data_IF_329269060576
#
_entry.id   IF_329269060576
#
_cell.length_a   1.000
_cell.length_b   1.000
_cell.length_c   1.000
_cell.angle_alpha   90.00
_cell.angle_beta   90.00
_cell.angle_gamma   90.00
#
_symmetry.space_group_name_H-M   'P 1'
#
loop_
_entity.id
_entity.type
_entity.pdbx_description
1 polymer ?
#
# COMPACT_ATOMS: atom_id res chain seq x y z
N UNK A 1 -13.65 -26.81 31.48
CA UNK A 1 -13.17 -25.74 30.59
C UNK A 1 -14.39 -24.72 30.87
N UNK A 2 -14.21 -23.52 31.00
CA UNK A 2 -15.26 -21.95 30.88
C UNK A 2 -15.47 -21.52 29.59
N UNK A 3 -16.19 -21.18 28.98
CA UNK A 3 -16.42 -20.75 27.66
C UNK A 3 -16.26 -19.43 27.84
N UNK A 4 -14.92 -18.51 27.38
CA UNK A 4 -15.41 -16.64 27.34
C UNK A 4 -15.81 -16.37 25.91
N UNK A 5 -16.74 -16.30 25.96
CA UNK A 5 -17.63 -15.48 24.33
C UNK A 5 -17.60 -14.11 24.82
N UNK A 6 -17.08 -13.37 26.21
CA UNK A 6 -16.71 -11.83 25.82
C UNK A 6 -15.33 -11.59 25.48
N UNK A 7 -14.34 -12.50 24.81
CA UNK A 7 -13.16 -11.85 23.87
C UNK A 7 -14.07 -11.90 22.78
N UNK A 8 -14.89 -12.21 22.52
CA UNK A 8 -15.65 -11.90 20.92
C UNK A 8 -16.11 -10.60 20.91
N UNK A 9 -16.73 -10.37 22.08
CA UNK A 9 -17.05 -8.79 21.40
C UNK A 9 -15.71 -7.92 21.23
N UNK A 10 -15.76 -7.06 19.90
CA UNK A 10 -15.04 -6.18 19.39
C UNK A 10 -14.86 -4.79 19.91
N UNK A 11 -13.69 -3.74 19.43
CA UNK A 11 -14.49 -2.61 19.40
C UNK A 11 -15.45 -2.02 18.87
N UNK A 12 -15.61 -2.61 17.38
CA UNK A 12 -16.83 -1.80 16.42
C UNK A 12 -18.08 -2.17 17.17
N UNK A 13 -18.29 -3.72 17.96
CA UNK A 13 -19.63 -3.82 18.95
C UNK A 13 -19.66 -3.39 20.27
N UNK A 14 -18.67 -2.61 20.90
CA UNK A 14 -18.68 -1.98 21.98
C UNK A 14 -18.78 -0.28 21.40
N UNK A 15 -18.28 0.33 20.51
CA UNK A 15 -18.96 1.54 19.76
C UNK A 15 -20.25 1.50 19.03
N UNK A 16 -20.63 0.55 18.70
CA UNK A 16 -22.20 0.71 18.86
C UNK A 16 -23.05 0.63 19.93
N UNK A 17 -22.39 -0.03 20.95
CA UNK A 17 -23.20 -0.02 22.06
C UNK A 17 -22.86 1.52 22.46
N UNK A 18 -22.06 1.91 22.98
CA UNK A 18 -21.45 3.05 23.03
C UNK A 18 -22.55 4.87 22.43
N UNK A 19 -22.88 4.11 21.16
CA UNK A 19 -23.48 5.13 20.59
C UNK A 19 -25.02 5.15 20.86
N UNK A 20 -25.38 3.92 20.75
CA UNK A 20 -27.10 3.37 21.32
C UNK A 20 -26.96 4.30 23.04
N UNK A 21 -26.26 4.19 23.69
CA UNK A 21 -26.37 4.45 25.02
C UNK A 21 -26.36 5.99 25.55
N UNK A 22 -25.39 6.69 23.95
CA UNK A 22 -25.57 8.00 24.44
C UNK A 22 -23.92 8.27 24.54
N UNK A 23 -23.14 7.56 24.90
CA UNK A 23 -21.80 7.59 25.47
C UNK A 23 -20.73 8.07 23.90
N UNK A 24 -20.62 9.17 23.76
CA UNK A 24 -20.30 9.63 22.92
C UNK A 24 -18.62 9.57 22.60
N UNK A 25 -18.14 9.60 23.82
CA UNK A 25 -16.55 9.74 24.13
C UNK A 25 -15.86 8.19 24.27
N UNK A 26 -16.72 7.41 24.58
CA UNK A 26 -16.34 5.88 24.83
C UNK A 26 -16.66 5.62 23.08
N UNK A 27 -17.68 6.07 22.49
CA UNK A 27 -17.78 5.14 21.18
C UNK A 27 -16.13 5.90 20.42
N UNK A 28 -16.09 7.01 20.38
CA UNK A 28 -14.46 7.36 19.62
C UNK A 28 -13.64 6.59 20.07
N UNK A 29 -13.03 6.26 21.37
CA UNK A 29 -12.34 5.79 21.32
C UNK A 29 -12.31 4.22 21.30
N UNK A 30 -13.77 4.04 21.29
CA UNK A 30 -13.63 2.44 20.57
C UNK A 30 -13.49 2.12 18.73
N UNK A 31 -13.61 3.36 18.08
CA UNK A 31 -13.19 3.68 17.06
C UNK A 31 -11.65 3.81 16.39
N UNK A 32 -11.32 4.51 17.60
CA UNK A 32 -9.75 4.40 17.41
C UNK A 32 -9.01 2.72 17.80
N UNK A 33 -9.87 2.34 18.56
CA UNK A 33 -9.46 0.53 19.14
C UNK A 33 -9.27 0.04 17.78
N UNK A 34 -10.60 -0.15 17.08
CA UNK A 34 -10.67 -0.71 15.57
C UNK A 34 -9.50 -0.29 14.49
N UNK A 35 -9.09 0.81 14.64
CA UNK A 35 -8.55 1.80 13.60
C UNK A 35 -6.88 1.15 13.76
N UNK A 36 -6.29 1.05 15.59
CA UNK A 36 -5.03 0.24 15.80
C UNK A 36 -4.98 -1.54 15.97
N UNK A 37 -6.51 -1.61 15.87
CA UNK A 37 -6.24 -3.19 15.91
C UNK A 37 -5.88 -3.37 14.05
N UNK A 38 -6.34 -2.91 13.36
CA UNK A 38 -6.18 -3.63 12.11
C UNK A 38 -4.75 -2.64 11.19
N UNK A 39 -4.42 -1.50 11.65
CA UNK A 39 -2.95 -1.30 11.63
C UNK A 39 -1.84 -2.05 11.98
N UNK A 40 -1.81 -2.43 13.26
CA UNK A 40 -0.69 -3.34 13.81
C UNK A 40 -0.88 -4.47 12.88
N UNK A 41 -2.16 -5.02 12.48
CA UNK A 41 -2.10 -6.09 11.63
C UNK A 41 -1.52 -6.64 10.08
N UNK A 42 -2.19 -5.00 9.32
CA UNK A 42 -1.40 -4.52 7.97
C UNK A 42 -0.16 -4.40 8.54
N UNK A 43 1.08 -3.89 9.41
CA UNK A 43 1.87 -3.78 9.10
C UNK A 43 2.93 -4.89 9.88
N UNK A 44 2.55 -5.50 9.88
CA UNK A 44 2.55 -7.65 10.75
C UNK A 44 2.56 -8.05 8.80
N UNK A 45 1.60 -7.56 8.25
CA UNK A 45 1.42 -8.58 6.91
C UNK A 45 2.34 -7.74 5.91
N UNK A 46 2.72 -6.34 6.00
CA UNK A 46 3.42 -5.62 5.19
C UNK A 46 4.95 -6.57 5.50
N UNK A 47 5.46 -6.37 6.44
CA UNK A 47 6.89 -6.64 7.63
C UNK A 47 6.89 -8.72 6.71
N UNK A 48 5.66 -9.27 6.88
CA UNK A 48 5.57 -10.57 6.15
C UNK A 48 6.19 -10.88 4.60
N UNK A 49 4.94 -9.96 3.97
CA UNK A 49 4.95 -10.07 2.51
C UNK A 49 6.76 -9.60 2.45
N UNK A 50 7.01 -8.26 3.19
CA UNK A 50 8.97 -7.67 2.52
C UNK A 50 9.46 -8.80 2.68
N UNK A 51 9.74 -9.59 3.82
CA UNK A 51 10.16 -10.96 3.89
C UNK A 51 10.31 -11.86 2.92
N UNK A 52 9.29 -12.26 2.56
CA UNK A 52 9.02 -13.47 1.88
C UNK A 52 9.72 -12.95 0.40
N UNK A 53 9.17 -11.60 -0.13
CA UNK A 53 9.59 -11.57 -1.43
C UNK A 53 11.47 -11.50 -1.13
N UNK A 54 11.74 -10.51 -0.25
CA UNK A 54 13.35 -10.81 -0.22
C UNK A 54 13.74 -12.27 -0.14
N UNK A 55 13.52 -13.44 0.51
CA UNK A 55 13.53 -14.44 0.68
C UNK A 55 13.15 -15.09 -0.81
N UNK A 56 12.30 -15.25 -1.55
CA UNK A 56 11.92 -15.50 -2.77
C UNK A 56 13.41 -14.98 -3.62
N UNK A 57 13.71 -13.76 -4.03
CA UNK A 57 14.42 -13.20 -4.46
C UNK A 57 16.01 -13.71 -4.40
N UNK A 58 16.58 -13.78 -3.14
CA UNK A 58 17.62 -14.40 -2.56
C UNK A 58 17.33 -15.89 -3.22
N UNK A 59 16.49 -16.64 -3.16
CA UNK A 59 16.89 -18.07 -3.37
C UNK A 59 16.52 -18.32 -5.13
N UNK A 60 15.91 -17.40 -5.57
CA UNK A 60 15.16 -17.72 -7.20
C UNK A 60 16.17 -16.86 -8.32
N UNK A 61 17.04 -15.27 -7.68
CA UNK A 61 17.20 -14.16 -7.94
C UNK A 61 16.29 -13.47 -8.67
N UNK A 62 16.53 -12.24 -9.14
CA UNK A 62 15.48 -10.85 -8.73
C UNK A 62 15.26 -10.98 -10.33
N UNK A 63 15.72 -11.51 -11.27
CA UNK A 63 15.01 -12.06 -12.62
C UNK A 63 13.89 -12.51 -12.48
N UNK A 64 13.40 -13.66 -11.36
CA UNK A 64 12.52 -14.96 -11.31
C UNK A 64 11.44 -13.96 -10.52
N UNK A 65 12.14 -13.03 -9.45
CA UNK A 65 11.29 -12.09 -8.91
C UNK A 65 9.84 -11.64 -9.58
N UNK A 66 10.25 -10.87 -10.87
CA UNK A 66 10.18 -10.08 -11.65
C UNK A 66 9.24 -11.00 -12.62
N UNK A 67 9.43 -11.85 -12.44
CA UNK A 67 8.55 -12.39 -13.11
C UNK A 67 7.22 -13.16 -12.78
N UNK A 68 7.58 -13.56 -10.72
CA UNK A 68 6.49 -13.91 -9.99
C UNK A 68 5.31 -12.52 -9.80
N UNK A 69 6.38 -11.61 -9.72
CA UNK A 69 5.61 -10.56 -8.74
C UNK A 69 4.64 -10.04 -10.21
N UNK A 70 4.77 -10.06 -11.61
CA UNK A 70 3.92 -9.95 -12.87
C UNK A 70 2.81 -10.94 -12.05
N UNK A 71 3.73 -11.91 -12.18
CA UNK A 71 2.05 -13.27 -11.90
C UNK A 71 1.25 -12.60 -10.95
N UNK A 72 1.76 -12.22 -9.78
CA UNK A 72 0.80 -11.99 -8.81
C UNK A 72 -0.10 -10.51 -9.28
N UNK A 73 0.49 -9.91 -9.53
CA UNK A 73 -0.21 -8.34 -10.13
C UNK A 73 -1.48 -9.30 -11.33
N UNK A 74 -1.35 -9.70 -12.26
CA UNK A 74 -1.85 -9.70 -13.42
C UNK A 74 -2.87 -10.73 -13.26
N UNK A 75 -2.74 -11.65 -12.06
CA UNK A 75 -3.70 -12.82 -11.67
C UNK A 75 -4.66 -12.07 -10.42
N UNK A 76 -4.05 -11.28 -9.53
CA UNK A 76 -5.25 -10.98 -8.00
C UNK A 76 -5.63 -9.37 -8.26
N UNK A 77 -5.15 -8.50 -9.03
CA UNK A 77 -5.39 -6.87 -9.55
C UNK A 77 -5.76 -6.78 -10.98
N UNK A 78 -6.00 -7.72 -11.37
CA UNK A 78 -6.25 -7.77 -12.63
C UNK A 78 -8.01 -7.58 -13.12
N UNK A 79 -8.94 -8.04 -11.97
CA UNK A 79 -10.01 -8.25 -11.64
C UNK A 79 -10.70 -6.55 -11.60
N UNK A 80 -9.48 -6.26 -10.43
CA UNK A 80 -9.90 -4.66 -9.74
C UNK A 80 -9.61 -3.94 -10.47
N UNK A 81 -8.77 -3.90 -11.35
CA UNK A 81 -8.06 -2.80 -12.09
C UNK A 81 -8.86 -2.71 -13.47
N UNK A 82 -9.39 -4.13 -14.13
CA UNK A 82 -10.29 -3.99 -15.32
C UNK A 82 -11.54 -3.21 -15.07
N UNK A 83 -11.92 -3.27 -13.89
CA UNK A 83 -13.19 -2.33 -13.49
C UNK A 83 -12.89 -0.66 -13.89
N UNK A 84 -11.71 -0.09 -13.57
CA UNK A 84 -11.52 0.85 -14.08
C UNK A 84 -11.41 1.93 -14.57
N UNK A 85 -11.38 1.09 -15.91
CA UNK A 85 -11.65 1.25 -17.13
C UNK A 85 -13.05 2.34 -17.56
N UNK A 86 -14.00 1.23 -16.49
CA UNK A 86 -15.54 2.20 -16.60
C UNK A 86 -15.57 3.43 -15.30
N UNK A 87 -14.83 3.75 -14.80
CA UNK A 87 -14.92 4.57 -14.06
C UNK A 87 -14.64 6.15 -14.55
N UNK A 88 -15.54 7.01 -13.67
CA UNK A 88 -14.34 8.28 -13.82
C UNK A 88 -12.99 8.34 -12.99
N UNK A 89 -12.59 9.51 -13.72
CA UNK A 89 -11.34 9.72 -13.00
C UNK A 89 -11.46 10.12 -11.40
N UNK A 90 -12.81 10.62 -11.53
CA UNK A 90 -13.15 11.41 -9.89
C UNK A 90 -12.86 9.61 -8.90
N UNK A 91 -13.78 8.75 -9.52
CA UNK A 91 -14.20 7.31 -8.81
C UNK A 91 -12.91 7.18 -8.69
N UNK A 92 -11.88 7.01 -9.70
CA UNK A 92 -10.65 6.46 -10.00
C UNK A 92 -9.67 6.43 -8.40
N UNK A 93 -9.32 8.50 -8.48
CA UNK A 93 -8.98 8.84 -7.81
C UNK A 93 -10.02 8.38 -6.33
N UNK A 94 -10.94 8.59 -6.05
CA UNK A 94 -11.41 7.93 -4.69
C UNK A 94 -11.36 6.40 -4.05
N UNK A 95 -10.88 5.58 -5.56
CA UNK A 95 -10.33 4.03 -5.13
C UNK A 95 -8.70 3.92 -4.49
N UNK A 96 -8.20 4.89 -5.37
CA UNK A 96 -6.44 5.40 -4.69
C UNK A 96 -6.67 5.51 -3.33
N UNK A 97 -7.16 6.81 -3.07
CA UNK A 97 -7.58 7.42 -1.56
C UNK A 97 -7.97 6.29 -0.47
N UNK A 98 -8.81 5.39 -0.89
CA UNK A 98 -9.75 4.53 -0.21
C UNK A 98 -8.80 3.52 0.23
N UNK A 99 -7.71 2.85 -0.69
CA UNK A 99 -6.67 2.44 -0.47
C UNK A 99 -5.68 2.80 0.30
N UNK A 100 -4.75 4.13 -0.06
CA UNK A 100 -4.04 4.80 0.67
C UNK A 100 -4.77 4.85 2.41
N UNK A 101 -5.56 4.98 2.81
CA UNK A 101 -6.22 5.41 4.13
C UNK A 101 -5.80 3.61 4.62
N UNK A 102 -5.89 2.83 3.92
CA UNK A 102 -6.24 1.41 4.18
C UNK A 102 -4.79 1.00 4.74
N UNK A 103 -4.01 1.73 3.89
CA UNK A 103 -2.35 1.65 4.21
C UNK A 103 -1.95 2.50 5.14
N UNK A 104 -2.95 3.61 5.75
CA UNK A 104 -2.65 4.18 6.96
C UNK A 104 -1.18 5.22 5.94
N UNK A 105 -1.24 5.55 5.26
CA UNK A 105 -0.34 6.40 3.98
C UNK A 105 -0.45 7.70 4.48
N UNK A 106 0.19 8.79 4.97
CA UNK A 106 -0.05 10.13 4.48
C UNK A 106 0.14 10.51 3.36
N UNK A 107 -0.90 11.61 2.66
CA UNK A 107 -1.00 11.85 1.37
C UNK A 107 -1.97 13.25 1.14
N UNK A 108 -1.90 13.62 0.16
CA UNK A 108 -3.28 14.60 -0.52
C UNK A 108 -3.17 14.27 -1.82
N UNK A 109 -4.37 15.15 -2.29
CA UNK A 109 -4.65 15.27 -3.88
C UNK A 109 -4.39 16.74 -4.17
N UNK A 110 -4.16 16.89 -5.42
CA UNK A 110 -3.97 18.02 -6.70
C UNK A 110 -4.69 17.84 -7.82
N UNK A 111 -5.16 18.28 -8.35
CA UNK A 111 -6.17 18.74 -9.73
C UNK A 111 -5.78 19.52 -10.28
N UNK A 112 -5.88 19.55 -11.89
CA UNK A 112 -5.60 20.49 -12.71
C UNK A 112 -6.59 20.33 -13.87
N UNK A 113 -7.01 21.11 -15.00
CA UNK A 113 -7.57 20.93 -16.25
C UNK A 113 -7.54 19.59 -16.61
N UNK A 114 -6.61 18.36 -16.48
CA UNK A 114 -6.29 17.25 -17.31
C UNK A 114 -6.09 16.54 -16.33
N UNK A 115 -5.84 16.77 -15.52
CA UNK A 115 -5.59 15.32 -14.03
C UNK A 115 -6.23 15.72 -12.88
N UNK A 116 -5.95 14.44 -11.98
CA UNK A 116 -6.02 14.33 -10.45
C UNK A 116 -4.21 14.04 -10.81
N UNK A 117 -3.69 14.22 -9.39
CA UNK A 117 -2.46 13.51 -8.61
C UNK A 117 -2.75 13.34 -7.49
N UNK A 118 -2.67 12.17 -6.91
CA UNK A 118 -2.79 11.68 -5.70
C UNK A 118 -1.24 11.55 -5.10
N UNK A 119 -0.80 12.88 -4.04
CA UNK A 119 0.54 12.90 -4.16
C UNK A 119 0.75 11.99 -2.60
N UNK A 120 1.32 10.51 -2.52
CA UNK A 120 1.92 9.95 -1.09
C UNK A 120 3.01 10.80 -0.47
N UNK A 121 2.94 11.14 0.63
CA UNK A 121 4.52 11.94 1.55
C UNK A 121 4.74 11.24 2.39
N UNK A 122 3.68 9.94 2.99
CA UNK A 122 4.77 8.94 3.70
C UNK A 122 3.72 7.76 3.02
N UNK A 123 4.09 6.89 2.76
CA UNK A 123 3.80 5.47 2.17
C UNK A 123 3.74 5.00 3.54
N UNK A 124 2.65 4.06 3.79
CA UNK A 124 2.42 3.55 4.96
C UNK A 124 2.61 2.00 4.77
N UNK A 125 3.06 1.70 3.79
CA UNK A 125 3.63 0.13 3.21
C UNK A 125 4.86 0.27 3.13
N UNK A 126 5.47 0.14 1.56
CA UNK A 126 6.92 -0.39 1.13
C UNK A 126 7.62 1.01 1.67
N UNK A 127 7.17 2.42 1.62
CA UNK A 127 7.93 3.48 2.19
C UNK A 127 8.55 3.49 3.61
N UNK A 128 7.36 2.70 4.83
CA UNK A 128 7.11 2.13 6.15
C UNK A 128 8.91 1.54 5.97
N UNK A 129 8.83 0.32 5.13
CA UNK A 129 9.26 -0.45 5.81
C UNK A 129 10.94 -0.13 5.40
N UNK A 130 10.88 0.96 4.47
CA UNK A 130 12.26 1.68 4.30
C UNK A 130 12.78 2.43 5.13
N UNK A 131 11.83 3.10 5.90
CA UNK A 131 11.81 4.39 6.88
C UNK A 131 12.35 3.34 8.24
N UNK A 132 11.88 2.00 8.65
CA UNK A 132 12.08 1.65 9.91
C UNK A 132 12.90 0.67 9.62
N UNK A 133 13.81 0.97 8.55
CA UNK A 133 14.99 -0.31 7.79
C UNK A 133 14.56 -1.63 8.05
N UNK A 134 13.36 -1.93 7.85
CA UNK A 134 13.25 -3.25 8.06
C UNK A 134 13.55 -4.12 6.60
N UNK A 135 12.91 -3.36 5.35
CA UNK A 135 13.53 -3.81 3.98
C UNK A 135 14.76 -4.03 3.88
N UNK A 136 15.95 -2.95 4.57
CA UNK A 136 17.36 -3.91 4.48
C UNK A 136 17.82 -4.72 5.35
N UNK A 137 16.99 -4.32 6.64
CA UNK A 137 17.57 -5.99 7.41
C UNK A 137 17.10 -7.36 7.34
N UNK A 138 15.75 -7.61 6.30
CA UNK A 138 15.46 -8.51 5.32
C UNK A 138 15.88 -9.00 4.41
N UNK A 139 17.07 -8.07 3.94
CA UNK A 139 17.36 -8.35 2.38
C UNK A 139 16.78 -8.17 1.80
N UNK A 140 15.65 -7.03 1.62
CA UNK A 140 14.19 -7.25 0.58
C UNK A 140 14.51 -6.16 -0.74
N UNK A 141 15.62 -6.04 -0.70
CA UNK A 141 15.47 -4.46 -1.59
C UNK A 141 16.57 -5.36 -2.14
N UNK A 142 16.23 -4.78 -4.31
CA UNK A 142 17.13 -5.14 -5.38
C UNK A 142 18.71 -5.13 -4.88
N UNK A 143 19.64 -6.19 -5.86
CA UNK A 143 20.98 -5.86 -5.81
C UNK A 143 21.37 -4.91 -6.66
N UNK A 144 20.73 -4.77 -8.18
CA UNK A 144 20.74 -3.96 -9.52
C UNK A 144 19.67 -3.02 -9.78
N UNK A 145 19.85 -2.20 -10.88
CA UNK A 145 18.89 -1.23 -11.52
C UNK A 145 17.98 -2.48 -12.13
N UNK A 146 17.07 -2.47 -12.36
CA UNK A 146 15.99 -3.19 -13.20
C UNK A 146 14.76 -2.11 -13.87
N UNK A 147 14.40 -2.54 -15.27
CA UNK A 147 13.39 -1.23 -15.36
C UNK A 147 11.69 -1.60 -14.41
N UNK A 148 11.64 -3.07 -14.09
CA UNK A 148 10.58 -2.80 -12.60
C UNK A 148 10.95 -2.31 -11.66
N UNK A 149 12.18 -2.25 -11.32
CA UNK A 149 12.88 -1.22 -10.14
C UNK A 149 12.83 0.07 -10.03
N UNK A 150 12.30 0.50 -11.26
CA UNK A 150 12.23 1.84 -11.62
C UNK A 150 13.88 2.52 -11.97
N UNK A 151 14.51 1.83 -12.56
CA UNK A 151 16.02 1.70 -12.73
C UNK A 151 17.10 2.09 -11.45
N UNK A 152 16.44 1.12 -10.58
CA UNK A 152 17.15 1.43 -8.75
C UNK A 152 17.65 0.67 -8.35
N UNK A 153 18.64 0.52 -7.86
CA UNK A 153 19.42 -0.22 -6.99
C UNK A 153 18.73 0.03 -5.42
N UNK A 154 19.30 -0.99 -4.25
CA UNK A 154 18.65 -1.06 -3.06
C UNK A 154 16.83 -0.73 -3.21
N UNK A 155 15.98 -0.66 -4.21
CA UNK A 155 14.34 -0.63 -4.27
C UNK A 155 13.56 -1.64 -3.51
N UNK A 156 12.97 -1.36 -2.89
CA UNK A 156 11.70 -2.61 -1.89
C UNK A 156 11.49 -3.48 -2.69
N UNK A 157 11.59 -4.62 -3.12
CA UNK A 157 10.55 -5.70 -3.39
C UNK A 157 9.33 -5.73 -3.46
N UNK A 158 8.83 -5.48 -2.19
CA UNK A 158 7.52 -5.00 -1.81
C UNK A 158 6.93 -3.49 -2.85
N UNK A 159 7.37 -2.79 -3.33
CA UNK A 159 7.29 -1.61 -4.29
C UNK A 159 7.24 -2.41 -5.90
N UNK A 160 7.89 -3.07 -6.19
CA UNK A 160 7.63 -3.80 -7.39
C UNK A 160 6.31 -3.71 -8.17
N UNK A 161 5.47 -4.33 -7.21
CA UNK A 161 3.28 -3.87 -8.00
C UNK A 161 3.69 -2.43 -8.35
N UNK A 162 4.02 -2.08 -7.98
CA UNK A 162 3.75 -0.66 -8.82
C UNK A 162 4.38 -0.17 -10.35
N UNK A 163 5.37 -0.71 -10.82
CA UNK A 163 6.12 -0.89 -11.91
C UNK A 163 4.80 -1.68 -12.68
N UNK A 164 4.93 -2.71 -12.53
CA UNK A 164 4.21 -3.76 -12.85
C UNK A 164 2.92 -3.52 -12.81
N UNK A 165 1.57 -2.99 -12.05
CA UNK A 165 0.77 -2.81 -12.25
C UNK A 165 0.58 -1.50 -12.92
N UNK A 166 1.44 -0.27 -13.41
CA UNK A 166 1.78 0.41 -14.93
C UNK A 166 2.00 -0.22 -16.21
N UNK A 167 2.04 -1.40 -16.02
CA UNK A 167 2.09 -2.52 -17.16
C UNK A 167 0.59 -2.82 -17.50
N UNK A 168 -0.03 -2.80 -16.26
CA UNK A 168 -1.24 -4.05 -16.14
C UNK A 168 -2.38 -3.39 -16.55
N UNK A 169 -2.52 -1.48 -16.35
CA UNK A 169 -2.73 -0.58 -16.36
C UNK A 169 -3.03 -0.33 -17.95
N UNK A 170 -1.75 -0.24 -18.48
CA UNK A 170 -1.50 0.14 -19.88
C UNK A 170 -2.01 -1.17 -21.03
N UNK A 171 -1.82 -2.28 -20.38
CA UNK A 171 -2.60 -3.42 -21.34
C UNK A 171 -3.93 -3.12 -20.71
N UNK A 172 -4.94 -2.54 -20.34
CA UNK A 172 -6.32 -2.71 -19.48
C UNK A 172 -6.84 -0.93 -20.20
N UNK A 173 -5.50 -0.34 -21.10
CA UNK A 173 -5.91 0.75 -21.84
C UNK A 173 -6.92 1.76 -20.46
N UNK A 174 -6.54 1.51 -19.40
CA UNK A 174 -6.47 2.45 -17.81
C UNK A 174 -5.62 3.65 -18.32
N UNK A 175 -6.52 4.48 -18.09
CA UNK A 175 -5.52 6.33 -18.62
C UNK A 175 -4.83 6.76 -16.63
N UNK A 176 -4.03 6.08 -16.41
CA UNK A 176 -3.41 6.31 -15.20
C UNK A 176 -1.63 5.59 -15.01
N UNK A 177 -0.87 6.48 -14.29
CA UNK A 177 0.41 6.53 -13.94
C UNK A 177 0.52 6.41 -12.47
N UNK A 178 1.53 5.55 -12.15
CA UNK A 178 2.39 5.32 -11.09
C UNK A 178 3.49 6.04 -11.05
N UNK A 179 4.11 6.98 -10.22
CA UNK A 179 5.55 7.26 -10.35
C UNK A 179 5.82 6.91 -8.89
N UNK A 180 6.76 6.14 -8.68
CA UNK A 180 7.61 5.82 -7.63
C UNK A 180 8.06 6.91 -7.04
N UNK A 181 8.22 7.37 -5.65
CA UNK A 181 9.61 8.43 -5.24
C UNK A 181 10.20 7.55 -3.99
N UNK A 182 11.25 7.86 -3.36
CA UNK A 182 12.34 7.13 -2.57
C UNK A 182 11.20 7.39 -1.31
N UNK A 183 11.18 8.35 -1.06
CA UNK A 183 9.62 8.73 0.31
C UNK A 183 11.17 9.15 1.24
N UNK A 184 12.02 7.86 1.56
CA UNK A 184 12.84 8.20 2.84
C UNK A 184 14.19 7.95 2.37
N UNK A 185 15.35 8.26 2.58
CA UNK A 185 16.77 7.59 2.70
C UNK A 185 17.26 6.25 3.50
N UNK A 186 18.43 5.87 3.10
CA UNK A 186 18.89 4.72 4.18
C UNK A 186 19.20 4.77 5.14
N UNK A 187 18.29 5.89 5.95
CA UNK A 187 18.75 6.00 7.47
C UNK A 187 17.39 6.10 7.86
N UNK A 188 16.37 6.37 6.66
CA UNK A 188 15.22 6.63 7.29
C UNK A 188 14.61 8.00 7.38
N UNK A 189 15.12 9.08 7.32
CA UNK A 189 14.85 10.22 6.64
C UNK A 189 13.93 10.28 5.82
N UNK A 190 13.32 11.81 5.85
CA UNK A 190 12.34 11.66 4.65
C UNK A 190 13.32 13.09 3.86
N UNK A 191 12.61 11.99 2.61
CA UNK A 191 13.00 13.13 1.31
C UNK A 191 11.95 13.44 0.41
N UNK A 192 12.11 14.51 -0.26
CA UNK A 192 11.31 15.28 -1.02
C UNK A 192 11.15 14.48 -2.15
N UNK A 193 10.56 13.01 -2.46
CA UNK A 193 10.79 12.07 -3.38
C UNK A 193 9.05 11.51 -2.85
N UNK A 194 8.08 11.90 -3.28
CA UNK A 194 6.88 11.25 -3.38
C UNK A 194 6.47 10.21 -4.03
N UNK A 195 5.97 9.57 -3.60
CA UNK A 195 5.08 8.38 -5.00
C UNK A 195 3.96 9.16 -5.46
N UNK A 196 3.44 9.04 -6.24
CA UNK A 196 2.17 9.95 -7.49
C UNK A 196 1.62 9.06 -8.15
N UNK A 197 0.28 8.46 -8.06
CA UNK A 197 -0.44 8.40 -8.70
C UNK A 197 -1.22 9.56 -9.14
N UNK A 198 -1.16 9.25 -10.65
CA UNK A 198 -2.05 10.28 -12.04
C UNK A 198 -3.09 9.74 -12.15
N UNK A 199 -3.88 10.70 -12.31
CA UNK A 199 -5.24 9.67 -13.06
C UNK A 199 -5.53 11.21 -14.25
N UNK A 200 -5.67 10.57 -15.67
CA UNK A 200 -5.83 11.64 -16.37
C UNK A 200 -7.55 11.88 -16.74
N UNK A 201 -8.12 12.77 -16.98
CA UNK A 201 -9.09 13.24 -17.61
C UNK A 201 -9.51 12.53 -19.00
#
# INVERSE_FOLDING_TARGET
MVRRDDFLIGPKEKAIEAIKTGKTEVAIGHLNDVYEQFHKLHDAYSNHLSLLFGTLAEIQGEKWYATFDRKTVFELFHAKYARWRDMSPEQMVEDICNSQRAHYSEFHVEEDEEKFVVVITGCGAGGRLVRDGVAKQQKAVTKQAYPWSFNRVGFPYYCSHGYVSNELWKDLGVNAELQWGRQYDEQGNKVDEPCKYIVYK
#
